data_IF_804125590972
#
_entry.id   IF_804125590972
#
_cell.length_a   1.000
_cell.length_b   1.000
_cell.length_c   1.000
_cell.angle_alpha   90.00
_cell.angle_beta   90.00
_cell.angle_gamma   90.00
#
_symmetry.space_group_name_H-M   'P 1'
#
loop_
_entity.id
_entity.type
_entity.pdbx_description
1 polymer ?
#
# COMPACT_ATOMS: atom_id res chain seq x y z
N UNK A 1 -6.73 18.61 0.75
CA UNK A 1 -5.94 19.46 2.24
C UNK A 1 -4.16 19.08 1.66
N UNK A 2 -3.52 19.77 0.99
CA UNK A 2 -2.23 19.63 0.70
C UNK A 2 -1.26 19.07 1.82
N UNK A 3 -0.86 18.23 1.63
CA UNK A 3 0.45 17.40 2.75
C UNK A 3 1.64 18.53 2.22
N UNK A 4 2.61 19.31 3.64
CA UNK A 4 3.61 19.91 2.74
C UNK A 4 4.56 20.17 1.88
N UNK A 5 4.49 20.76 0.85
CA UNK A 5 5.71 20.60 -0.37
C UNK A 5 7.11 21.07 0.05
N UNK A 6 8.07 20.66 0.28
CA UNK A 6 9.35 21.36 0.76
C UNK A 6 10.23 22.48 -0.74
N UNK A 7 11.01 22.93 -0.30
CA UNK A 7 11.72 23.68 -1.49
C UNK A 7 12.26 23.07 -2.45
N UNK A 8 12.40 22.04 -2.53
CA UNK A 8 12.32 20.74 -4.05
C UNK A 8 11.21 20.32 -4.68
N UNK A 9 10.11 20.78 -4.06
CA UNK A 9 9.27 20.03 -4.85
C UNK A 9 8.62 18.79 -4.69
N UNK A 10 8.82 18.18 -3.48
CA UNK A 10 8.64 16.92 -3.09
C UNK A 10 8.03 16.93 -1.57
N UNK A 11 7.17 16.39 -1.72
CA UNK A 11 5.75 16.15 -1.08
C UNK A 11 6.06 14.68 -0.10
N UNK A 12 6.31 15.14 1.27
CA UNK A 12 6.80 13.86 2.13
C UNK A 12 6.33 14.76 3.45
N UNK A 13 5.15 13.59 4.49
CA UNK A 13 5.43 13.58 5.66
C UNK A 13 7.04 12.45 5.70
N UNK A 14 7.39 13.64 6.78
CA UNK A 14 9.31 13.21 6.83
C UNK A 14 9.07 12.01 8.40
N UNK A 15 9.50 11.27 8.86
CA UNK A 15 9.11 10.69 9.54
C UNK A 15 10.53 9.89 10.21
N UNK A 16 10.37 9.58 11.35
CA UNK A 16 11.73 9.12 12.11
C UNK A 16 11.83 7.76 11.95
N UNK A 17 10.68 6.79 12.77
CA UNK A 17 10.40 5.87 12.48
C UNK A 17 9.22 5.86 11.07
N UNK A 18 8.86 4.85 10.16
CA UNK A 18 8.21 4.86 9.07
C UNK A 18 7.44 4.04 9.61
N UNK A 19 6.03 3.85 9.09
CA UNK A 19 5.37 2.40 9.32
C UNK A 19 5.71 1.00 9.10
N UNK A 20 5.44 0.09 9.80
CA UNK A 20 6.02 -0.92 9.97
C UNK A 20 5.02 -2.33 9.74
N UNK A 21 4.93 -3.14 9.02
CA UNK A 21 3.98 -4.37 8.72
C UNK A 21 4.47 -5.25 9.71
N UNK A 22 3.69 -6.64 10.32
CA UNK A 22 3.84 -6.98 10.91
C UNK A 22 4.66 -8.19 10.80
N UNK A 23 5.60 -8.55 10.90
CA UNK A 23 7.11 -9.23 10.09
C UNK A 23 7.58 -8.91 9.03
N UNK A 24 7.58 -7.55 9.16
CA UNK A 24 8.56 -6.43 8.31
C UNK A 24 7.93 -6.80 6.80
N UNK A 25 8.93 -6.44 5.94
CA UNK A 25 8.58 -6.87 4.56
C UNK A 25 8.49 -8.27 4.31
N UNK A 26 9.33 -9.22 4.77
CA UNK A 26 8.65 -10.37 4.93
C UNK A 26 7.70 -10.68 5.15
N UNK A 27 6.83 -10.51 6.13
CA UNK A 27 5.83 -10.96 6.69
C UNK A 27 4.35 -9.83 5.75
N UNK A 28 4.67 -8.52 5.24
CA UNK A 28 3.82 -7.91 4.36
C UNK A 28 3.51 -8.79 2.91
N UNK A 29 4.88 -9.58 1.86
CA UNK A 29 4.68 -10.33 0.63
C UNK A 29 4.09 -11.32 1.46
N UNK A 30 4.39 -12.06 2.77
CA UNK A 30 3.63 -13.63 2.68
C UNK A 30 2.03 -13.18 2.99
N UNK A 31 2.00 -12.11 3.45
CA UNK A 31 0.40 -11.84 3.24
C UNK A 31 -0.02 -11.47 2.24
N UNK A 32 0.46 -10.70 0.97
CA UNK A 32 -0.04 -10.58 0.20
C UNK A 32 0.04 -11.80 -0.69
N UNK A 33 0.84 -12.84 -0.83
CA UNK A 33 1.07 -14.39 -1.44
C UNK A 33 -0.47 -14.91 -1.01
N UNK A 34 -0.76 -15.10 0.39
CA UNK A 34 -1.63 -15.73 0.98
C UNK A 34 -3.06 -15.25 0.57
N UNK A 35 -3.15 -13.80 0.62
CA UNK A 35 -4.77 -13.14 0.30
C UNK A 35 -4.23 -12.41 -1.10
N UNK A 36 -3.82 -12.56 -1.91
CA UNK A 36 -4.04 -11.84 -3.44
C UNK A 36 -4.78 -12.30 -3.51
N UNK A 37 -6.06 -12.47 -4.73
CA UNK A 37 -6.97 -13.36 -5.34
C UNK A 37 -6.58 -12.76 -6.71
N UNK A 38 -6.17 -13.97 -7.85
CA UNK A 38 -5.82 -12.98 -9.42
C UNK A 38 -7.66 -13.28 -9.99
N UNK A 39 -7.23 -12.31 -10.34
CA UNK A 39 -9.10 -12.46 -11.18
C UNK A 39 -9.14 -13.35 -11.83
N UNK A 40 -10.53 -14.52 -11.97
CA UNK A 40 -10.44 -15.39 -13.27
C UNK A 40 -9.98 -14.83 -14.51
N UNK A 41 -10.90 -13.41 -15.20
CA UNK A 41 -11.30 -12.88 -15.95
C UNK A 41 -9.50 -12.51 -16.73
N UNK A 42 -9.14 -11.45 -15.26
CA UNK A 42 -7.58 -11.27 -15.68
C UNK A 42 -6.80 -12.45 -15.98
N UNK A 43 -6.67 -13.31 -15.42
CA UNK A 43 -5.92 -14.67 -15.54
C UNK A 43 -6.40 -15.17 -17.37
N UNK A 44 -7.43 -15.12 -17.61
CA UNK A 44 -8.09 -15.26 -18.79
C UNK A 44 -7.30 -14.67 -19.86
N UNK A 45 -7.53 -13.40 -20.06
CA UNK A 45 -6.94 -11.97 -20.46
C UNK A 45 -5.02 -11.93 -20.80
N UNK A 46 -4.47 -12.99 -20.17
CA UNK A 46 -3.21 -12.90 -19.42
C UNK A 46 -2.43 -11.51 -19.25
N UNK A 47 -3.69 -10.71 -18.10
CA UNK A 47 -3.11 -9.53 -17.68
C UNK A 47 -1.80 -9.67 -16.70
N UNK A 48 -1.04 -9.06 -16.49
CA UNK A 48 0.18 -9.33 -15.89
C UNK A 48 0.47 -7.90 -15.85
N UNK A 49 1.79 -7.36 -14.15
CA UNK A 49 1.98 -5.95 -14.04
C UNK A 49 2.13 -5.24 -12.59
N UNK A 50 2.23 -4.54 -12.19
CA UNK A 50 2.51 -4.02 -10.53
C UNK A 50 1.55 -2.46 -10.93
N UNK A 51 1.02 -3.27 -10.08
CA UNK A 51 -0.35 -2.12 -9.63
C UNK A 51 0.18 -0.98 -8.17
N UNK A 52 0.28 0.08 -8.53
CA UNK A 52 0.90 0.78 -6.98
C UNK A 52 -0.24 1.47 -6.14
N UNK A 53 -0.67 1.07 -5.48
CA UNK A 53 -1.13 1.44 -4.25
C UNK A 53 -1.22 2.60 -3.25
N UNK A 54 -1.60 3.59 -2.93
CA UNK A 54 -1.13 4.87 -1.97
C UNK A 54 -2.13 4.15 -0.84
N UNK A 55 -2.03 4.39 0.26
CA UNK A 55 -2.71 4.70 1.76
C UNK A 55 -1.93 4.71 2.67
N UNK A 56 -2.84 5.58 3.55
CA UNK A 56 -3.22 5.93 4.86
C UNK A 56 -2.99 4.72 6.16
N UNK A 57 -1.59 4.95 7.13
CA UNK A 57 -1.75 4.39 7.80
C UNK A 57 -1.77 5.22 9.22
N UNK A 58 -2.99 5.22 10.14
CA UNK A 58 -3.48 5.80 11.07
C UNK A 58 -2.56 5.63 12.29
N UNK A 59 -2.32 6.34 13.41
CA UNK A 59 -1.86 6.30 14.56
C UNK A 59 -2.54 4.99 15.77
N UNK A 60 -3.56 4.47 14.96
CA UNK A 60 -3.90 2.81 15.78
C UNK A 60 -3.39 1.72 14.96
N UNK A 61 -3.02 1.99 13.28
CA UNK A 61 -1.96 1.16 13.08
C UNK A 61 -3.54 0.76 11.84
N UNK A 62 -4.63 0.93 12.08
CA UNK A 62 -5.60 0.79 10.95
C UNK A 62 -4.94 1.65 9.65
N UNK A 63 -5.55 0.70 8.32
CA UNK A 63 -5.30 1.39 7.14
C UNK A 63 -6.67 2.15 6.64
N UNK A 64 -6.01 3.23 5.67
CA UNK A 64 -7.45 4.21 5.43
C UNK A 64 -6.88 4.85 3.86
N UNK A 65 -7.70 5.30 3.40
CA UNK A 65 -7.51 6.31 1.79
C UNK A 65 -6.84 5.60 1.13
N UNK A 66 -7.32 4.42 0.59
CA UNK A 66 -6.72 3.09 -0.19
C UNK A 66 -7.27 4.01 -1.51
N UNK A 67 -5.65 3.94 -2.54
CA UNK A 67 -6.01 4.65 -3.38
C UNK A 67 -4.94 4.32 -4.46
N UNK A 68 -5.78 3.58 -5.93
CA UNK A 68 -4.50 3.07 -6.89
C UNK A 68 -4.41 4.62 -7.86
N UNK A 69 -2.75 4.61 -7.58
CA UNK A 69 -1.95 5.89 -7.89
C UNK A 69 -1.30 5.18 -9.43
N UNK A 70 -1.34 3.87 -9.82
CA UNK A 70 -0.88 4.10 -11.37
C UNK A 70 -1.50 1.81 -11.05
N UNK A 71 -2.25 2.14 -12.24
CA UNK A 71 -2.95 0.73 -12.66
C UNK A 71 -2.03 0.10 -13.73
N UNK A 72 -2.70 -0.94 -13.94
CA UNK A 72 -2.56 -1.99 -15.00
C UNK A 72 -3.93 -1.90 -15.74
N UNK A 73 -4.67 -2.76 -15.05
CA UNK A 73 -6.37 -2.65 -15.62
C UNK A 73 -7.02 -2.79 -14.37
N UNK A 74 -8.47 -2.45 -14.21
CA UNK A 74 -9.20 -2.43 -13.45
C UNK A 74 -9.60 -3.43 -12.67
N UNK A 75 -9.44 -4.86 -13.27
CA UNK A 75 -9.52 -6.02 -12.45
C UNK A 75 -8.28 -6.13 -11.52
N UNK A 76 -7.36 -5.93 -11.60
CA UNK A 76 -6.01 -5.52 -10.89
C UNK A 76 -6.30 -4.78 -10.09
N UNK A 77 -6.72 -3.59 -10.83
CA UNK A 77 -6.78 -2.13 -9.75
C UNK A 77 -7.47 -2.68 -8.81
N UNK A 78 -8.68 -3.44 -8.87
CA UNK A 78 -9.71 -3.57 -7.54
C UNK A 78 -9.39 -4.50 -6.76
N UNK A 79 -8.88 -5.71 -6.85
CA UNK A 79 -8.32 -6.59 -6.23
C UNK A 79 -7.00 -5.82 -5.58
N UNK A 80 -5.76 -5.57 -6.37
CA UNK A 80 -5.00 -4.51 -5.16
C UNK A 80 -5.29 -3.71 -4.45
N UNK A 81 -6.53 -3.04 -4.30
CA UNK A 81 -7.28 -2.20 -3.27
C UNK A 81 -7.84 -2.45 -2.35
N UNK A 82 -8.82 -3.64 -2.40
CA UNK A 82 -9.22 -4.75 -2.02
C UNK A 82 -8.15 -5.44 -1.07
N UNK A 83 -7.00 -5.91 -1.17
CA UNK A 83 -5.50 -6.46 -0.64
C UNK A 83 -5.17 -5.86 0.52
N UNK A 84 -5.21 -4.00 0.04
CA UNK A 84 -4.27 -3.36 0.95
C UNK A 84 -5.43 -2.94 2.18
N UNK A 85 -6.97 -2.72 1.84
CA UNK A 85 -7.89 -2.75 2.25
C UNK A 85 -7.98 -3.28 3.42
N UNK A 86 -7.99 -4.65 3.08
CA UNK A 86 -8.15 -5.37 4.57
C UNK A 86 -6.64 -6.14 5.13
N UNK A 87 -5.71 -5.30 5.08
CA UNK A 87 -5.09 -5.82 5.56
C UNK A 87 -4.54 -5.46 6.84
N UNK A 88 -3.54 -6.67 7.83
CA UNK A 88 -4.03 -6.02 9.29
C UNK A 88 -3.48 -4.95 9.39
N UNK A 89 -3.61 -4.68 10.85
CA UNK A 89 -3.07 -3.43 11.75
C UNK A 89 -1.22 -3.20 11.48
N UNK A 90 -1.03 -2.20 10.91
CA UNK A 90 0.38 -2.04 10.53
C UNK A 90 1.06 -0.95 12.28
N UNK A 91 1.95 -1.28 12.77
CA UNK A 91 3.04 -0.75 13.48
C UNK A 91 2.96 1.39 12.70
N UNK A 92 2.25 1.40 13.40
CA UNK A 92 1.74 3.70 12.92
C UNK A 92 3.71 4.09 13.01
N UNK A 93 3.61 4.85 11.61
CA UNK A 93 4.96 6.11 11.84
C UNK A 93 5.36 6.76 13.38
N UNK A 94 6.37 7.09 13.52
CA UNK A 94 6.43 8.22 14.84
C UNK A 94 7.59 9.46 14.28
N UNK A 95 7.95 10.45 14.81
CA UNK A 95 8.39 11.40 14.47
C UNK A 95 8.27 12.20 15.61
N UNK A 96 9.40 12.37 16.19
CA UNK A 96 9.78 13.61 17.36
C UNK A 96 9.20 12.70 18.74
N UNK A 97 9.24 11.42 18.34
CA UNK A 97 8.68 10.36 19.52
C UNK A 97 6.39 10.60 20.02
N UNK A 98 6.51 10.91 18.60
CA UNK A 98 4.72 11.01 18.75
C UNK A 98 4.25 10.40 17.29
N UNK A 99 3.02 9.68 17.81
CA UNK A 99 2.87 9.07 16.82
C UNK A 99 2.10 9.65 15.88
N UNK A 100 1.94 9.58 13.61
CA UNK A 100 1.52 9.94 13.14
C UNK A 100 1.12 9.15 12.37
N UNK A 101 0.10 9.92 11.69
CA UNK A 101 -0.81 9.39 10.33
C UNK A 101 0.42 9.46 9.16
N UNK A 102 0.64 8.40 8.14
CA UNK A 102 1.34 8.22 7.50
C UNK A 102 0.97 7.81 6.29
N UNK A 103 1.15 8.10 5.05
CA UNK A 103 0.95 8.05 3.61
C UNK A 103 2.07 7.09 2.66
N UNK A 104 1.80 6.14 2.33
CA UNK A 104 2.79 5.72 1.66
C UNK A 104 2.31 4.83 1.02
N UNK A 105 3.04 4.50 -0.55
CA UNK A 105 2.76 3.66 -1.69
C UNK A 105 3.61 2.11 -1.95
N UNK A 106 2.60 1.43 -2.02
CA UNK A 106 2.90 -0.04 -2.10
C UNK A 106 2.86 -0.61 -3.42
N UNK A 107 4.31 -1.43 -3.94
CA UNK A 107 3.64 -1.90 -5.31
C UNK A 107 3.14 -3.54 -4.75
N UNK A 108 1.93 -4.03 -5.50
CA UNK A 108 1.44 -5.20 -5.66
C UNK A 108 1.35 -5.84 -7.26
N UNK A 109 2.30 -7.06 -7.19
CA UNK A 109 2.70 -7.79 -8.57
C UNK A 109 2.20 -8.67 -8.82
N UNK A 110 1.23 -8.87 -10.08
CA UNK A 110 0.30 -9.55 -10.48
C UNK A 110 1.13 -10.15 -11.78
N UNK A 111 1.52 -11.54 -11.42
CA UNK A 111 2.30 -12.51 -11.99
C UNK A 111 1.91 -13.66 -12.28
N UNK A 112 1.28 -14.42 -13.33
CA UNK A 112 1.14 -15.35 -14.37
C UNK A 112 2.28 -16.33 -14.32
N UNK A 113 1.78 -17.53 -13.26
CA UNK A 113 3.20 -18.91 -13.38
C UNK A 113 3.10 -19.77 -14.28
#
# INVERSE_FOLDING_TARGET
PDLPIDKSGIVFQKADNPPVFEGGVEGYYAYIQQNLQYPPEAKEKGLEGRVYVALVVNTDGSVSNVEVLKGVDPLLDNEAKRVVADSPRWQPASHNGKIIRFKLVLPIVFKLK
#
